data_IF_757420673844
#
_entry.id   IF_757420673844
#
_cell.length_a   1.000
_cell.length_b   1.000
_cell.length_c   1.000
_cell.angle_alpha   90.00
_cell.angle_beta   90.00
_cell.angle_gamma   90.00
#
_symmetry.space_group_name_H-M   'P 1'
#
loop_
_entity.id
_entity.type
_entity.pdbx_description
1 polymer ?
#
# COMPACT_ATOMS: atom_id res chain seq x y z
N UNK A 1 -9.78 -15.40 -11.72
CA UNK A 1 -8.93 -14.69 -10.26
C UNK A 1 -7.40 -15.42 -11.18
N UNK A 2 -6.69 -14.54 -11.82
CA UNK A 2 -5.26 -15.16 -12.59
C UNK A 2 -4.12 -15.15 -11.61
N UNK A 3 -4.18 -14.47 -10.21
CA UNK A 3 -3.38 -14.92 -9.56
C UNK A 3 -3.54 -15.81 -8.53
N UNK A 4 -4.99 -16.24 -8.26
CA UNK A 4 -4.68 -17.61 -7.24
C UNK A 4 -4.50 -18.50 -8.45
N UNK A 5 -4.79 -18.53 -9.61
CA UNK A 5 -4.21 -19.69 -10.13
C UNK A 5 -2.61 -19.58 -10.41
N UNK A 6 -2.18 -18.81 -10.49
CA UNK A 6 -0.72 -18.76 -10.65
C UNK A 6 -0.35 -19.21 -9.34
N UNK A 7 -0.80 -18.83 -8.16
CA UNK A 7 -0.28 -19.26 -6.71
C UNK A 7 -0.39 -20.47 -6.20
N UNK A 8 -1.73 -21.18 -6.81
CA UNK A 8 -1.86 -22.70 -6.68
C UNK A 8 -0.70 -23.14 -7.39
N UNK A 9 -0.46 -23.07 -8.86
CA UNK A 9 0.41 -23.79 -9.48
C UNK A 9 1.72 -23.39 -9.16
N UNK A 10 2.36 -22.77 -8.38
CA UNK A 10 3.42 -22.42 -7.46
C UNK A 10 3.46 -23.37 -6.39
N UNK A 11 2.05 -23.36 -5.39
CA UNK A 11 2.58 -23.84 -4.15
C UNK A 11 2.64 -25.94 -4.96
N UNK A 12 1.70 -26.27 -5.50
CA UNK A 12 2.32 -27.35 -6.07
C UNK A 12 3.75 -27.62 -6.33
N UNK A 13 4.37 -27.18 -6.99
CA UNK A 13 5.72 -27.16 -6.94
C UNK A 13 6.72 -26.92 -5.97
N UNK A 14 6.55 -26.37 -4.72
CA UNK A 14 6.86 -25.99 -3.98
C UNK A 14 7.03 -26.74 -2.92
N UNK A 15 5.86 -27.77 -2.55
CA UNK A 15 5.68 -28.40 -1.68
C UNK A 15 6.29 -29.65 -1.04
N UNK A 16 7.01 -30.15 -1.95
CA UNK A 16 7.69 -31.47 -1.97
C UNK A 16 9.13 -30.90 -2.04
N UNK A 17 10.16 -29.78 -2.17
CA UNK A 17 11.19 -29.54 -2.97
C UNK A 17 11.60 -28.27 -1.45
N UNK A 18 13.15 -29.24 -1.00
CA UNK A 18 14.36 -28.66 -0.33
C UNK A 18 14.47 -27.03 -1.09
N UNK A 19 14.64 -26.23 -0.26
CA UNK A 19 15.00 -24.95 -0.62
C UNK A 19 15.90 -24.09 0.17
N UNK A 20 17.08 -24.89 -0.30
CA UNK A 20 18.32 -24.52 0.46
C UNK A 20 18.60 -22.74 0.45
N UNK A 21 18.38 -21.94 -0.84
CA UNK A 21 18.65 -20.45 -1.20
C UNK A 21 17.47 -19.92 -1.17
N UNK A 22 17.14 -18.46 -1.07
CA UNK A 22 15.89 -17.89 -1.48
C UNK A 22 16.20 -17.66 -2.74
N UNK A 23 17.63 -17.47 -3.99
CA UNK A 23 17.36 -17.61 -5.27
C UNK A 23 17.06 -18.59 -5.66
N UNK A 24 16.61 -19.93 -4.99
CA UNK A 24 16.16 -21.00 -5.71
C UNK A 24 15.01 -20.87 -6.10
N UNK A 25 14.09 -19.88 -5.68
CA UNK A 25 12.55 -19.77 -5.35
C UNK A 25 12.11 -19.36 -7.23
N UNK A 26 13.24 -18.35 -7.56
CA UNK A 26 13.49 -17.87 -8.94
C UNK A 26 12.98 -19.18 -10.06
N UNK A 27 14.12 -20.14 -10.01
CA UNK A 27 13.93 -21.04 -10.52
C UNK A 27 12.57 -22.23 -10.59
N UNK A 28 11.91 -22.27 -9.42
CA UNK A 28 10.91 -22.90 -9.34
C UNK A 28 9.25 -22.02 -9.12
N UNK A 29 9.56 -20.63 -9.37
CA UNK A 29 8.63 -19.90 -9.89
C UNK A 29 8.42 -20.43 -11.70
N UNK A 30 9.58 -20.17 -11.93
CA UNK A 30 9.54 -20.48 -13.56
C UNK A 30 9.00 -21.35 -14.29
N UNK A 31 9.32 -22.34 -13.54
CA UNK A 31 8.97 -23.99 -14.10
C UNK A 31 8.20 -23.99 -13.20
N UNK A 32 7.15 -23.50 -12.60
CA UNK A 32 6.05 -23.40 -11.90
C UNK A 32 4.74 -24.31 -13.23
N UNK A 33 4.68 -23.74 -13.88
CA UNK A 33 3.71 -23.75 -15.02
C UNK A 33 4.55 -24.16 -16.43
N UNK A 34 3.77 -25.70 -17.05
CA UNK A 34 4.86 -26.35 -18.11
C UNK A 34 3.87 -26.06 -19.56
N UNK A 35 2.84 -25.64 -18.96
CA UNK A 35 1.91 -25.67 -20.77
C UNK A 35 0.41 -23.83 -20.18
N UNK A 36 0.76 -23.54 -20.92
CA UNK A 36 1.11 -23.74 -22.25
C UNK A 36 2.33 -22.75 -22.71
N UNK A 37 3.24 -22.25 -21.24
CA UNK A 37 4.82 -21.71 -21.65
C UNK A 37 5.45 -21.74 -19.99
N UNK A 38 6.26 -21.74 -19.38
CA UNK A 38 7.51 -21.10 -17.67
C UNK A 38 6.51 -19.47 -18.14
N UNK A 39 6.24 -19.42 -16.63
CA UNK A 39 6.30 -18.06 -16.20
C UNK A 39 7.49 -17.24 -16.06
N UNK A 40 7.20 -16.13 -16.73
CA UNK A 40 8.81 -15.48 -16.79
C UNK A 40 8.68 -14.91 -15.17
N UNK A 41 9.88 -14.65 -14.43
CA UNK A 41 9.61 -14.25 -13.15
C UNK A 41 10.95 -13.41 -12.90
N UNK A 42 11.05 -11.98 -12.79
CA UNK A 42 12.04 -11.22 -12.32
C UNK A 42 11.96 -10.82 -11.42
N UNK A 43 13.75 -10.95 -10.85
CA UNK A 43 14.02 -10.86 -9.31
C UNK A 43 14.01 -8.85 -9.09
N UNK A 44 13.37 -8.80 -8.16
CA UNK A 44 12.83 -7.53 -7.93
C UNK A 44 14.53 -6.83 -7.33
N UNK A 45 14.97 -5.96 -7.92
CA UNK A 45 15.84 -4.73 -7.51
C UNK A 45 15.10 -3.99 -6.38
N UNK A 46 16.20 -3.18 -5.73
CA UNK A 46 16.15 -1.56 -5.41
C UNK A 46 14.96 -0.92 -6.18
N UNK A 47 15.59 -0.87 -7.58
CA UNK A 47 14.54 0.26 -8.44
C UNK A 47 12.66 -0.27 -8.48
N UNK A 48 12.63 -1.63 -7.65
CA UNK A 48 11.43 -2.17 -8.51
C UNK A 48 9.97 -1.44 -7.07
N UNK A 49 10.96 -0.60 -5.77
CA UNK A 49 10.31 -0.14 -4.75
C UNK A 49 9.79 1.52 -5.18
N UNK A 50 8.70 1.46 -5.13
CA UNK A 50 8.32 2.79 -5.20
C UNK A 50 8.84 3.55 -4.16
N UNK A 51 9.72 4.73 -4.65
CA UNK A 51 10.71 5.82 -4.10
C UNK A 51 9.90 6.56 -3.90
N UNK A 52 9.43 7.13 -2.95
CA UNK A 52 8.49 8.40 -2.55
C UNK A 52 8.95 9.48 -2.05
N UNK A 53 9.98 9.98 -2.36
CA UNK A 53 10.87 11.24 -2.07
C UNK A 53 10.18 12.25 -1.55
N UNK A 54 8.57 12.51 -2.26
CA UNK A 54 7.98 13.44 -2.06
C UNK A 54 6.65 13.03 -1.14
N UNK A 55 6.98 11.94 0.06
CA UNK A 55 5.58 11.78 0.69
C UNK A 55 5.66 12.91 1.75
N UNK A 56 4.60 14.35 1.36
CA UNK A 56 4.08 15.41 2.20
C UNK A 56 3.65 14.40 3.22
N UNK A 57 4.24 14.05 4.42
CA UNK A 57 3.97 13.88 5.46
C UNK A 57 3.50 14.74 6.45
N UNK A 58 1.95 14.20 6.86
CA UNK A 58 1.05 15.10 7.46
C UNK A 58 1.72 15.05 8.91
N UNK A 59 2.17 15.62 9.71
CA UNK A 59 2.84 15.54 11.10
C UNK A 59 1.60 15.57 12.21
N UNK A 60 0.36 16.10 12.32
CA UNK A 60 -0.73 16.00 12.83
C UNK A 60 -1.75 16.10 11.73
N UNK A 61 -2.89 15.33 12.35
CA UNK A 61 -4.53 15.66 11.74
C UNK A 61 -5.03 16.17 13.18
N UNK A 62 -4.76 17.55 13.77
CA UNK A 62 -5.38 18.23 14.44
C UNK A 62 -6.03 19.11 13.65
N UNK A 63 -7.46 19.41 13.85
CA UNK A 63 -7.86 20.98 12.70
C UNK A 63 -7.45 22.40 13.84
N UNK A 64 -6.72 22.69 15.08
CA UNK A 64 -6.36 23.50 15.42
C UNK A 64 -5.31 23.09 16.55
N UNK A 65 -4.60 24.47 16.15
CA UNK A 65 -3.52 24.82 17.46
C UNK A 65 -3.97 25.05 19.25
N UNK A 66 -4.59 25.76 19.21
CA UNK A 66 -4.72 26.48 20.81
C UNK A 66 -5.83 25.74 21.41
N UNK A 67 -5.54 26.15 22.82
CA UNK A 67 -6.58 25.92 23.78
C UNK A 67 -8.26 25.76 23.66
N UNK A 68 -8.95 24.92 23.44
CA UNK A 68 -10.64 24.96 23.06
C UNK A 68 -10.46 25.08 21.61
N UNK A 69 -9.31 24.82 20.68
CA UNK A 69 -9.37 24.29 19.30
C UNK A 69 -10.23 22.87 19.27
N UNK A 70 -10.74 22.82 18.48
CA UNK A 70 -10.97 21.11 17.93
C UNK A 70 -10.07 20.10 17.98
N UNK A 71 -9.73 19.34 18.40
CA UNK A 71 -8.65 18.09 18.91
C UNK A 71 -9.08 16.84 17.71
N UNK A 72 -8.59 15.81 17.60
CA UNK A 72 -8.39 14.55 16.53
C UNK A 72 -9.89 13.87 17.07
N UNK A 73 -10.16 13.84 18.54
CA UNK A 73 -11.22 13.06 18.86
C UNK A 73 -13.12 13.80 17.94
N UNK A 74 -12.67 15.09 17.74
CA UNK A 74 -13.85 15.80 17.50
C UNK A 74 -13.96 15.71 15.68
N UNK A 75 -12.97 15.09 14.99
CA UNK A 75 -13.04 14.48 13.92
C UNK A 75 -14.26 13.73 13.35
N UNK A 76 -15.10 13.84 12.60
CA UNK A 76 -16.20 12.72 12.44
C UNK A 76 -15.73 12.26 10.72
N UNK A 77 -15.28 13.25 9.51
CA UNK A 77 -14.90 12.74 8.25
C UNK A 77 -13.47 12.93 8.10
N UNK A 78 -12.41 12.54 6.96
CA UNK A 78 -11.67 12.51 6.76
C UNK A 78 -11.75 12.51 4.78
N UNK A 79 -11.09 13.37 4.48
CA UNK A 79 -10.80 12.82 2.89
C UNK A 79 -9.52 13.30 2.46
N UNK A 80 -9.00 12.25 1.46
CA UNK A 80 -7.80 12.67 0.73
C UNK A 80 -8.20 13.17 -0.74
N UNK A 81 -7.86 14.28 -1.14
CA UNK A 81 -7.80 14.63 -2.43
C UNK A 81 -6.90 15.81 -2.88
N UNK A 82 -6.27 15.38 -3.92
CA UNK A 82 -4.92 15.69 -4.97
C UNK A 82 -3.61 16.41 -3.70
N UNK A 83 -3.66 15.26 -2.80
CA UNK A 83 -2.39 15.55 -1.79
C UNK A 83 -2.69 16.37 -0.48
N UNK A 84 -4.04 16.44 -0.06
CA UNK A 84 -4.66 17.66 0.72
C UNK A 84 -5.70 16.60 1.58
N UNK A 85 -5.20 16.11 2.80
CA UNK A 85 -6.30 15.93 3.96
C UNK A 85 -7.26 17.03 4.04
N UNK A 86 -8.54 16.86 4.05
CA UNK A 86 -9.70 17.31 4.45
C UNK A 86 -10.58 16.86 4.63
N UNK A 87 -10.80 17.58 6.38
CA UNK A 87 -11.77 17.22 7.08
C UNK A 87 -13.26 17.71 7.71
N UNK A 88 -14.36 17.35 8.28
CA UNK A 88 -15.75 17.74 8.74
C UNK A 88 -15.52 17.34 10.54
N UNK A 89 -16.24 18.49 10.95
CA UNK A 89 -16.68 18.10 12.45
C UNK A 89 -17.96 17.48 12.34
N UNK A 90 -18.90 18.08 11.66
CA UNK A 90 -20.37 17.15 11.79
C UNK A 90 -20.51 16.62 10.36
N UNK A 91 -21.35 15.70 11.09
CA UNK A 91 -21.97 14.44 9.49
C UNK A 91 -22.70 15.41 8.28
N UNK A 92 -23.78 16.69 8.76
CA UNK A 92 -24.53 17.44 8.54
C UNK A 92 -23.60 19.17 7.91
N UNK A 93 -22.42 18.49 7.88
CA UNK A 93 -21.55 19.78 7.28
C UNK A 93 -21.64 19.77 5.80
N UNK A 94 -22.09 20.66 4.71
CA UNK A 94 -22.05 20.39 3.40
C UNK A 94 -20.60 20.91 2.77
N UNK A 95 -19.74 21.23 3.89
CA UNK A 95 -18.29 22.14 3.76
C UNK A 95 -16.86 21.00 4.10
N UNK A 96 -16.27 21.39 3.03
CA UNK A 96 -14.94 20.28 3.23
C UNK A 96 -14.11 21.25 4.11
N UNK A 97 -13.34 21.19 5.54
CA UNK A 97 -12.45 22.37 5.79
C UNK A 97 -10.96 21.90 5.51
N UNK A 98 -10.46 22.44 5.08
CA UNK A 98 -8.56 21.84 4.53
C UNK A 98 -7.41 21.91 5.89
N UNK A 99 -7.22 20.58 5.78
CA UNK A 99 -5.74 20.12 7.11
C UNK A 99 -5.30 21.11 6.33
N UNK A 100 -4.51 22.70 7.21
CA UNK A 100 -2.63 23.22 6.67
C UNK A 100 -1.95 23.27 7.96
N UNK A 101 -1.74 21.80 7.57
CA UNK A 101 0.21 21.20 8.29
C UNK A 101 0.51 22.16 7.02
N UNK A 102 1.20 23.39 7.66
CA UNK A 102 2.43 23.93 7.35
C UNK A 102 3.41 23.50 8.63
N UNK A 103 4.79 22.97 7.61
CA UNK A 103 5.83 22.54 8.20
C UNK A 103 5.85 23.45 9.51
#
# INVERSE_FOLDING_TARGET
MEADSVHSTIEKRIRNKDINIPADYVTHCENARLKPFPYKVFYLDHSFFKDFPEIKHYTSIRPGRKVGDPTVTNLKQLKYEEGVIRYKLRHTDNTWQRNTVKE
#
